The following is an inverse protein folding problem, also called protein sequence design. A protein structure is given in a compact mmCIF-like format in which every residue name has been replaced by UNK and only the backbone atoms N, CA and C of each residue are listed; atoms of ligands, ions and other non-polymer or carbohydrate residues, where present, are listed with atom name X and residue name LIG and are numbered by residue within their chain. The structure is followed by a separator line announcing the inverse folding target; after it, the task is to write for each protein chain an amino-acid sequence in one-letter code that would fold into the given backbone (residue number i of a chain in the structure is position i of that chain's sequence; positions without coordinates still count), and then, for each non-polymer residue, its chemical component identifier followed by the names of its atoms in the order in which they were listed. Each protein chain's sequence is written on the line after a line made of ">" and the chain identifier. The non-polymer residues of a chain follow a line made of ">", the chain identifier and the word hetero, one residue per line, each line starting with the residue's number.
data_IF_261246487569
#
_entry.id   IF_261246487569
#
_cell.length_a   1.000
_cell.length_b   1.000
_cell.length_c   1.000
_cell.angle_alpha   90.00
_cell.angle_beta   90.00
_cell.angle_gamma   90.00
#
_symmetry.space_group_name_H-M   'P 1'
#
loop_
_entity.id
_entity.type
_entity.pdbx_description
1 polymer ?
2 non-polymer ?
3 non-polymer ?
4 water ?
#
# COMPACT_ATOMS: atom_id res chain seq x y z
N UNK A 4 9.40 1.89 -18.84
CA UNK A 4 10.86 2.01 -18.55
C UNK A 4 11.41 0.77 -17.86
N UNK A 5 12.67 0.42 -18.16
CA UNK A 5 13.31 -0.87 -17.79
C UNK A 5 13.55 -0.87 -16.27
N UNK A 6 12.88 -1.76 -15.54
CA UNK A 6 13.01 -1.89 -14.06
C UNK A 6 14.20 -2.81 -13.76
N UNK A 7 14.92 -2.55 -12.66
CA UNK A 7 15.86 -3.51 -12.03
C UNK A 7 15.08 -4.79 -11.70
N UNK A 8 15.79 -5.89 -11.47
CA UNK A 8 15.21 -7.19 -11.05
C UNK A 8 14.33 -6.99 -9.81
N UNK A 9 14.85 -6.29 -8.81
CA UNK A 9 14.15 -6.05 -7.52
C UNK A 9 12.88 -5.21 -7.77
N UNK A 10 12.93 -4.22 -8.66
CA UNK A 10 11.73 -3.38 -8.96
C UNK A 10 10.70 -4.20 -9.75
N UNK A 11 11.12 -5.20 -10.53
CA UNK A 11 10.17 -6.12 -11.20
C UNK A 11 9.46 -6.96 -10.14
N UNK A 12 10.20 -7.47 -9.15
CA UNK A 12 9.60 -8.20 -8.00
C UNK A 12 8.58 -7.30 -7.30
N UNK A 13 8.94 -6.04 -7.05
CA UNK A 13 8.04 -5.02 -6.46
C UNK A 13 6.80 -4.85 -7.33
N UNK A 14 6.98 -4.72 -8.65
CA UNK A 14 5.84 -4.54 -9.59
C UNK A 14 4.94 -5.78 -9.52
N UNK A 15 5.52 -6.97 -9.45
CA UNK A 15 4.78 -8.24 -9.30
C UNK A 15 3.91 -8.23 -8.05
N UNK A 16 4.50 -7.86 -6.91
CA UNK A 16 3.77 -7.72 -5.61
C UNK A 16 2.62 -6.72 -5.80
N UNK A 17 2.89 -5.55 -6.40
CA UNK A 17 1.87 -4.49 -6.62
C UNK A 17 0.69 -5.06 -7.41
N UNK A 18 0.96 -5.75 -8.52
CA UNK A 18 -0.10 -6.39 -9.34
C UNK A 18 -0.91 -7.36 -8.48
N UNK A 19 -0.25 -8.16 -7.64
CA UNK A 19 -0.94 -9.14 -6.76
C UNK A 19 -1.84 -8.38 -5.79
N UNK A 20 -1.34 -7.32 -5.15
CA UNK A 20 -2.13 -6.53 -4.16
C UNK A 20 -3.38 -5.96 -4.83
N UNK A 21 -3.31 -5.65 -6.14
CA UNK A 21 -4.44 -5.05 -6.91
C UNK A 21 -5.32 -6.13 -7.55
N UNK A 22 -4.96 -7.41 -7.45
CA UNK A 22 -5.62 -8.54 -8.17
C UNK A 22 -6.92 -8.94 -7.46
N UNK A 23 -7.81 -9.62 -8.18
CA UNK A 23 -9.14 -10.06 -7.67
C UNK A 23 -8.95 -11.01 -6.48
N UNK A 24 -7.84 -11.76 -6.46
CA UNK A 24 -7.44 -12.70 -5.37
C UNK A 24 -7.61 -12.04 -3.99
N UNK A 25 -7.24 -10.77 -3.85
CA UNK A 25 -7.15 -10.07 -2.54
C UNK A 25 -8.21 -8.97 -2.43
N UNK A 26 -9.14 -8.87 -3.38
CA UNK A 26 -10.07 -7.72 -3.50
C UNK A 26 -10.96 -7.58 -2.26
N UNK A 27 -11.30 -8.69 -1.58
CA UNK A 27 -12.23 -8.68 -0.42
C UNK A 27 -11.67 -7.81 0.72
N UNK A 28 -10.34 -7.71 0.86
CA UNK A 28 -9.68 -6.93 1.94
C UNK A 28 -8.79 -5.81 1.37
N UNK A 29 -8.44 -5.82 0.08
CA UNK A 29 -7.53 -4.82 -0.52
C UNK A 29 -8.27 -3.54 -0.94
N UNK A 30 -9.59 -3.58 -1.12
CA UNK A 30 -10.34 -2.48 -1.81
C UNK A 30 -10.22 -1.14 -1.09
N UNK A 31 -10.16 -1.05 0.26
CA UNK A 31 -10.01 0.25 0.93
C UNK A 31 -8.69 0.97 0.60
N UNK A 32 -7.72 0.26 0.02
CA UNK A 32 -6.34 0.74 -0.25
C UNK A 32 -6.14 1.00 -1.75
N UNK A 33 -7.18 0.83 -2.56
CA UNK A 33 -7.12 0.98 -4.04
C UNK A 33 -6.89 2.45 -4.41
N UNK A 34 -7.52 3.37 -3.68
CA UNK A 34 -7.58 4.81 -4.05
C UNK A 34 -7.30 5.66 -2.81
N UNK A 35 -6.88 6.93 -2.98
CA UNK A 35 -6.66 7.82 -1.84
C UNK A 35 -7.92 7.87 -0.96
N UNK A 36 -7.73 7.91 0.36
CA UNK A 36 -8.83 8.14 1.33
C UNK A 36 -9.49 9.47 0.97
N UNK A 37 -10.78 9.43 0.60
CA UNK A 37 -11.60 10.64 0.36
C UNK A 37 -12.20 11.04 1.71
N UNK A 38 -11.45 11.82 2.49
CA UNK A 38 -11.76 12.13 3.91
C UNK A 38 -13.15 12.79 3.99
N UNK A 39 -13.41 13.77 3.12
CA UNK A 39 -14.69 14.53 3.09
C UNK A 39 -15.87 13.60 2.79
N UNK A 40 -15.74 12.75 1.77
CA UNK A 40 -16.79 11.78 1.35
C UNK A 40 -17.13 10.85 2.52
N UNK A 41 -16.13 10.42 3.30
CA UNK A 41 -16.28 9.41 4.38
C UNK A 41 -16.60 10.09 5.72
N UNK A 42 -16.62 11.43 5.75
CA UNK A 42 -16.91 12.22 6.96
C UNK A 42 -15.77 12.19 7.97
N UNK A 43 -14.55 11.90 7.51
CA UNK A 43 -13.34 11.80 8.37
C UNK A 43 -12.62 13.16 8.38
N UNK A 44 -13.21 14.17 9.02
CA UNK A 44 -12.77 15.59 8.89
C UNK A 44 -11.47 15.84 9.67
N UNK A 45 -10.99 14.85 10.43
CA UNK A 45 -9.71 14.92 11.18
C UNK A 45 -8.61 14.13 10.46
N UNK A 46 -8.92 13.44 9.36
CA UNK A 46 -7.98 12.49 8.70
C UNK A 46 -6.65 13.20 8.36
N UNK A 47 -6.73 14.37 7.72
CA UNK A 47 -5.54 15.10 7.18
C UNK A 47 -4.82 15.87 8.29
N UNK A 48 -5.41 15.96 9.49
CA UNK A 48 -4.74 16.50 10.70
C UNK A 48 -3.88 15.40 11.35
N UNK A 49 -4.30 14.14 11.21
CA UNK A 49 -3.67 12.97 11.88
C UNK A 49 -2.66 12.33 10.92
N UNK A 50 -3.01 12.26 9.63
CA UNK A 50 -2.20 11.61 8.55
C UNK A 50 -1.57 12.72 7.70
N UNK A 51 -0.27 12.95 7.87
CA UNK A 51 0.48 14.04 7.19
C UNK A 51 0.92 13.58 5.79
N UNK A 52 1.05 12.27 5.56
CA UNK A 52 1.52 11.69 4.28
C UNK A 52 0.57 10.58 3.83
N UNK A 53 -0.59 10.93 3.23
CA UNK A 53 -1.50 9.91 2.71
C UNK A 53 -0.80 9.05 1.65
N UNK A 54 -1.15 7.77 1.59
CA UNK A 54 -0.60 6.84 0.57
C UNK A 54 -1.63 5.75 0.30
N UNK A 55 -1.66 5.27 -0.94
CA UNK A 55 -2.63 4.25 -1.41
C UNK A 55 -2.02 3.54 -2.62
N UNK A 56 -2.60 2.42 -3.04
CA UNK A 56 -2.01 1.57 -4.12
C UNK A 56 -2.06 2.27 -5.48
N UNK A 57 -3.06 3.13 -5.75
CA UNK A 57 -3.13 3.88 -7.04
C UNK A 57 -1.93 4.83 -7.14
N UNK A 58 -1.53 5.45 -6.03
CA UNK A 58 -0.36 6.38 -5.97
C UNK A 58 0.93 5.56 -6.16
N UNK A 59 1.02 4.40 -5.50
CA UNK A 59 2.19 3.48 -5.65
C UNK A 59 2.28 3.07 -7.13
N UNK A 60 1.16 2.73 -7.76
CA UNK A 60 1.13 2.29 -9.19
C UNK A 60 1.59 3.45 -10.08
N UNK A 61 1.07 4.66 -9.88
CA UNK A 61 1.48 5.86 -10.66
C UNK A 61 3.00 6.06 -10.53
N UNK A 62 3.53 5.95 -9.31
CA UNK A 62 4.98 6.18 -9.04
C UNK A 62 5.80 5.07 -9.72
N UNK A 63 5.32 3.82 -9.71
CA UNK A 63 5.99 2.69 -10.41
C UNK A 63 5.99 2.97 -11.92
N UNK A 64 4.83 3.35 -12.48
CA UNK A 64 4.66 3.62 -13.93
C UNK A 64 5.56 4.79 -14.36
N UNK A 65 5.74 5.79 -13.49
CA UNK A 65 6.53 7.02 -13.76
C UNK A 65 8.02 6.77 -13.51
N UNK A 66 8.41 5.56 -13.08
CA UNK A 66 9.81 5.21 -12.71
C UNK A 66 10.28 6.13 -11.58
N UNK A 67 9.37 6.48 -10.68
CA UNK A 67 9.67 7.33 -9.50
C UNK A 67 10.57 6.55 -8.54
N UNK A 68 10.25 5.28 -8.27
CA UNK A 68 11.01 4.43 -7.31
C UNK A 68 12.37 4.07 -7.91
N UNK A 69 13.45 4.37 -7.19
CA UNK A 69 14.83 4.07 -7.65
C UNK A 69 15.26 2.70 -7.13
N UNK A 70 14.61 2.19 -6.07
CA UNK A 70 14.97 0.87 -5.48
C UNK A 70 13.76 0.28 -4.75
N UNK A 71 13.86 -1.00 -4.38
CA UNK A 71 12.79 -1.78 -3.73
C UNK A 71 12.43 -1.16 -2.38
N UNK A 72 13.43 -0.67 -1.65
CA UNK A 72 13.27 -0.07 -0.29
C UNK A 72 12.33 1.14 -0.37
N UNK A 73 12.48 1.95 -1.42
CA UNK A 73 11.65 3.17 -1.62
C UNK A 73 10.20 2.75 -1.87
N UNK A 74 9.99 1.74 -2.72
CA UNK A 74 8.65 1.15 -2.98
C UNK A 74 8.05 0.64 -1.67
N UNK A 75 8.80 -0.18 -0.93
CA UNK A 75 8.33 -0.81 0.33
C UNK A 75 7.95 0.28 1.34
N UNK A 76 8.70 1.38 1.39
CA UNK A 76 8.44 2.49 2.33
C UNK A 76 7.03 3.04 2.10
N UNK A 77 6.62 3.21 0.83
CA UNK A 77 5.28 3.75 0.49
C UNK A 77 4.19 2.74 0.86
N UNK A 78 4.39 1.45 0.57
CA UNK A 78 3.37 0.41 0.91
C UNK A 78 3.19 0.39 2.43
N UNK A 79 4.28 0.43 3.19
CA UNK A 79 4.22 0.37 4.67
C UNK A 79 3.65 1.68 5.23
N UNK A 80 3.95 2.83 4.60
CA UNK A 80 3.34 4.14 4.97
C UNK A 80 1.81 4.00 4.89
N UNK A 81 1.30 3.41 3.82
CA UNK A 81 -0.15 3.20 3.60
C UNK A 81 -0.74 2.39 4.78
N UNK A 82 -0.11 1.28 5.16
CA UNK A 82 -0.59 0.44 6.29
C UNK A 82 -0.47 1.22 7.59
N UNK A 83 0.66 1.89 7.82
CA UNK A 83 0.93 2.67 9.04
C UNK A 83 -0.14 3.75 9.22
N UNK A 84 -0.53 4.44 8.14
CA UNK A 84 -1.60 5.47 8.16
C UNK A 84 -2.88 4.83 8.69
N UNK A 85 -3.21 3.64 8.20
CA UNK A 85 -4.41 2.87 8.62
C UNK A 85 -4.35 2.57 10.12
N UNK A 86 -3.21 2.08 10.62
CA UNK A 86 -3.00 1.69 12.04
C UNK A 86 -3.00 2.93 12.95
N UNK A 87 -2.54 4.08 12.44
CA UNK A 87 -2.48 5.34 13.22
C UNK A 87 -3.89 5.92 13.38
N UNK A 88 -4.66 5.98 12.29
CA UNK A 88 -5.94 6.73 12.26
C UNK A 88 -7.06 5.93 12.94
N UNK A 89 -7.09 4.62 12.72
CA UNK A 89 -8.29 3.78 13.00
C UNK A 89 -8.15 3.08 14.35
N UNK A 90 -9.25 2.95 15.11
CA UNK A 90 -9.25 2.12 16.30
C UNK A 90 -8.97 0.69 15.85
N UNK A 91 -8.23 -0.12 16.64
CA UNK A 91 -7.77 -1.43 16.19
C UNK A 91 -8.88 -2.48 15.96
N UNK A 92 -10.14 -2.16 16.29
CA UNK A 92 -11.30 -3.07 16.16
C UNK A 92 -12.12 -2.73 14.90
N UNK A 93 -11.76 -1.70 14.14
CA UNK A 93 -12.43 -1.36 12.86
C UNK A 93 -12.07 -2.43 11.83
N UNK A 94 -13.01 -2.81 10.97
CA UNK A 94 -12.81 -3.84 9.92
C UNK A 94 -11.63 -3.45 9.01
N UNK A 95 -11.43 -2.16 8.74
CA UNK A 95 -10.36 -1.69 7.81
C UNK A 95 -8.99 -2.08 8.37
N UNK A 96 -8.81 -2.11 9.69
CA UNK A 96 -7.53 -2.52 10.33
C UNK A 96 -7.31 -4.02 10.09
N UNK A 97 -8.35 -4.84 10.28
CA UNK A 97 -8.31 -6.29 9.99
C UNK A 97 -7.89 -6.50 8.53
N UNK A 98 -8.46 -5.71 7.62
CA UNK A 98 -8.20 -5.80 6.16
C UNK A 98 -6.75 -5.38 5.88
N UNK A 99 -6.28 -4.30 6.50
CA UNK A 99 -4.87 -3.84 6.41
C UNK A 99 -3.92 -4.96 6.85
N UNK A 100 -4.18 -5.60 8.00
CA UNK A 100 -3.29 -6.66 8.55
C UNK A 100 -3.21 -7.82 7.55
N UNK A 101 -4.32 -8.19 6.92
CA UNK A 101 -4.38 -9.31 5.95
C UNK A 101 -3.60 -8.94 4.68
N UNK A 102 -3.79 -7.73 4.16
CA UNK A 102 -3.07 -7.30 2.93
C UNK A 102 -1.58 -7.13 3.25
N UNK A 103 -1.23 -6.66 4.46
CA UNK A 103 0.20 -6.47 4.84
C UNK A 103 0.87 -7.85 4.97
N UNK A 104 0.13 -8.87 5.42
CA UNK A 104 0.66 -10.25 5.51
C UNK A 104 1.02 -10.73 4.10
N UNK A 105 0.16 -10.48 3.11
CA UNK A 105 0.43 -10.82 1.68
C UNK A 105 1.71 -10.08 1.26
N UNK A 106 1.75 -8.78 1.51
CA UNK A 106 2.90 -7.91 1.14
C UNK A 106 4.20 -8.43 1.78
N UNK A 107 4.22 -8.55 3.11
CA UNK A 107 5.48 -8.82 3.85
C UNK A 107 6.05 -10.17 3.43
N UNK A 108 5.21 -11.20 3.30
CA UNK A 108 5.69 -12.57 2.99
C UNK A 108 6.28 -12.61 1.58
N UNK A 109 5.67 -11.91 0.61
CA UNK A 109 6.20 -11.91 -0.78
C UNK A 109 7.39 -10.96 -0.90
N UNK A 110 7.36 -9.80 -0.23
CA UNK A 110 8.51 -8.85 -0.21
C UNK A 110 9.76 -9.58 0.30
N UNK A 111 9.59 -10.47 1.29
CA UNK A 111 10.68 -11.22 1.94
C UNK A 111 11.38 -12.14 0.93
N UNK A 112 10.70 -12.53 -0.15
CA UNK A 112 11.22 -13.41 -1.23
C UNK A 112 11.91 -12.58 -2.33
N UNK A 113 12.24 -11.32 -2.04
CA UNK A 113 13.03 -10.41 -2.92
C UNK A 113 14.26 -11.16 -3.45
N UNK A 114 14.51 -11.17 -4.78
CA UNK A 114 15.74 -11.76 -5.31
C UNK A 114 16.96 -10.92 -4.89
N UNK A 115 18.04 -11.59 -4.48
CA UNK A 115 19.34 -10.96 -4.09
C UNK A 115 20.28 -10.98 -5.29
X LIG B 1 -11.79 3.46 5.43
X LIG B 1 -12.72 4.54 7.83
X LIG B 1 -13.59 3.99 6.91
X LIG B 1 -13.10 3.46 5.72
X LIG B 1 -14.04 2.80 4.73
X LIG B 1 -13.61 2.99 3.27
X LIG B 1 -15.47 0.90 5.60
X LIG B 1 -13.38 -0.90 5.40
X LIG B 1 -13.34 5.06 9.09
X LIG B 1 -12.01 6.10 12.45
X LIG B 1 -14.53 5.38 9.11
X LIG B 1 -12.57 5.12 10.18
X LIG B 1 -13.02 5.75 11.43
X LIG B 1 -12.94 4.96 12.67
X LIG B 1 -11.36 4.56 7.53
X LIG B 1 -10.94 4.00 6.32
X LIG B 1 -9.47 3.93 6.01
X LIG B 1 -8.62 4.21 6.85
X LIG B 1 -9.16 3.52 4.78
X LIG B 1 -7.80 3.29 4.35
X LIG B 1 -14.24 1.34 5.11
X LIG B 1 -13.21 0.42 5.01
X LIG B 1 -14.60 -1.31 5.89
X LIG B 1 -15.65 -0.41 5.99
X LIG C 1 3.48 -9.09 8.99
X LIG C 1 2.43 -8.35 8.41
X LIG C 1 3.43 -10.52 8.62
X LIG C 1 2.21 -11.15 8.97
X LIG D 1 9.68 10.84 -3.87
X LIG D 1 8.75 10.18 -4.72
X LIG D 1 10.48 11.89 -4.56
X LIG D 1 10.89 11.51 -5.86
#
# INVERSE_FOLDING_TARGET
>A
GSMGKLSEQLKHCNGILKELLSKKHAAYAWPFYKPVDASALGLHDYHDIIKHPMDLSTVKRKMENRDYRDAQEFAADVRLMFSNCYKYNPPDHDVVAMARKLQDVFEFRYAKMPD
>B hetero
1 ULE N1 C4 C5 C6 C7 C8 C10 C13 C15 C17 O1 N2 C16 C18 C3 C2 C1 O N C C9 C14 C12 C11
>C hetero
1 EDO C1 O1 C2 O2
>D hetero
1 EDO C1 O1 C2 O2
#
